data_IF_261673753564
#
_entry.id   IF_261673753564
#
_cell.length_a   1.000
_cell.length_b   1.000
_cell.length_c   1.000
_cell.angle_alpha   90.00
_cell.angle_beta   90.00
_cell.angle_gamma   90.00
#
_symmetry.space_group_name_H-M   'P 1'
#
loop_
_entity.id
_entity.type
_entity.pdbx_description
1 polymer ?
#
# COMPACT_ATOMS: atom_id res chain seq x y z
N UNK A 1 11.63 -12.97 13.57
CA UNK A 1 10.87 -13.71 13.09
C UNK A 1 10.97 -13.21 11.85
N UNK A 2 11.20 -13.49 10.17
CA UNK A 2 10.50 -12.98 8.84
C UNK A 2 9.32 -12.67 9.22
N UNK A 3 8.74 -11.64 8.48
CA UNK A 3 7.07 -11.85 8.46
C UNK A 3 6.46 -12.62 7.12
N UNK A 4 5.51 -12.81 6.65
CA UNK A 4 4.82 -12.97 5.50
C UNK A 4 4.65 -12.01 4.71
N UNK A 5 5.06 -11.72 3.35
CA UNK A 5 4.78 -10.95 2.60
C UNK A 5 3.12 -11.12 2.13
N UNK A 6 2.32 -10.05 2.13
CA UNK A 6 1.15 -9.81 1.58
C UNK A 6 1.52 -8.79 0.57
N UNK A 7 1.00 -8.94 -0.49
CA UNK A 7 1.35 -7.53 -2.07
C UNK A 7 0.22 -7.82 -3.04
N UNK A 8 -0.11 -6.47 -3.41
CA UNK A 8 -0.91 -6.71 -4.90
C UNK A 8 0.34 -5.86 -5.63
N UNK A 9 -0.17 -6.71 -7.16
CA UNK A 9 0.56 -5.62 -8.30
C UNK A 9 -0.47 -5.30 -9.79
N UNK A 10 -0.17 -4.17 -10.38
CA UNK A 10 -0.55 -3.63 -11.09
C UNK A 10 0.27 -3.31 -11.84
N UNK A 11 0.50 -4.13 -13.25
CA UNK A 11 1.39 -4.35 -14.22
C UNK A 11 1.14 -5.06 -15.34
N UNK A 12 0.26 -4.45 -16.00
CA UNK A 12 -0.14 -4.61 -17.57
C UNK A 12 0.73 -4.74 -18.57
N UNK A 13 1.73 -4.12 -18.69
CA UNK A 13 2.63 -3.83 -19.94
C UNK A 13 4.14 -4.67 -19.40
N UNK A 14 4.14 -5.05 -18.50
CA UNK A 14 5.60 -5.93 -17.39
C UNK A 14 6.44 -4.97 -17.26
N UNK A 15 6.70 -3.93 -16.88
CA UNK A 15 7.40 -3.17 -17.29
C UNK A 15 8.23 -2.63 -15.87
N UNK A 16 7.85 -3.52 -14.78
CA UNK A 16 8.69 -4.27 -13.39
C UNK A 16 9.59 -4.87 -13.39
N UNK A 17 9.75 -6.08 -14.75
CA UNK A 17 10.68 -7.62 -14.83
C UNK A 17 11.77 -6.80 -14.46
N UNK A 18 12.27 -6.13 -14.62
CA UNK A 18 13.77 -5.95 -14.60
C UNK A 18 13.92 -5.72 -12.69
N UNK A 19 13.11 -4.91 -12.78
CA UNK A 19 13.39 -4.40 -11.26
C UNK A 19 12.92 -5.71 -10.07
N UNK A 20 11.81 -6.17 -10.29
CA UNK A 20 11.49 -7.64 -10.13
C UNK A 20 12.44 -8.38 -9.23
N UNK A 21 13.15 -8.70 -10.96
CA UNK A 21 14.31 -10.03 -10.78
C UNK A 21 15.74 -9.28 -9.91
N UNK A 22 15.57 -7.86 -10.20
CA UNK A 22 16.97 -7.68 -9.31
C UNK A 22 16.82 -6.76 -7.78
N UNK A 23 15.62 -7.00 -6.98
CA UNK A 23 15.29 -6.83 -6.33
C UNK A 23 14.61 -8.22 -5.37
N UNK A 24 13.91 -9.14 -6.21
CA UNK A 24 13.60 -10.91 -5.33
C UNK A 24 14.80 -11.26 -4.52
N UNK A 25 16.08 -11.37 -4.42
CA UNK A 25 17.09 -12.08 -3.38
C UNK A 25 16.76 -11.14 -2.25
N UNK A 26 16.68 -9.62 -2.27
CA UNK A 26 16.92 -8.86 -1.23
C UNK A 26 15.43 -8.95 -0.21
N UNK A 27 14.33 -9.79 -1.18
CA UNK A 27 13.07 -9.71 -0.40
C UNK A 27 13.36 -11.14 0.39
N UNK A 28 13.75 -11.65 -0.75
CA UNK A 28 13.76 -13.55 0.35
C UNK A 28 14.65 -13.10 1.37
N UNK A 29 15.45 -12.51 1.64
CA UNK A 29 15.93 -12.14 2.83
C UNK A 29 15.61 -11.68 3.93
N UNK A 30 14.32 -10.68 3.54
CA UNK A 30 13.88 -10.02 4.61
C UNK A 30 12.39 -10.64 4.77
N UNK A 31 11.69 -11.86 3.88
CA UNK A 31 10.27 -12.13 3.98
C UNK A 31 10.51 -13.98 4.25
N UNK A 32 9.67 -14.82 4.97
CA UNK A 32 9.32 -15.92 4.82
C UNK A 32 8.93 -16.55 3.80
N UNK A 33 7.74 -15.79 3.31
CA UNK A 33 6.89 -16.45 2.01
C UNK A 33 6.53 -14.92 1.54
N UNK A 34 6.42 -15.34 0.32
CA UNK A 34 5.98 -13.93 -0.20
C UNK A 34 4.59 -14.04 -1.52
N UNK A 35 3.93 -13.40 -1.05
CA UNK A 35 2.15 -13.44 -1.72
C UNK A 35 2.41 -12.44 -2.80
N UNK A 36 2.25 -12.52 -4.02
CA UNK A 36 1.62 -11.41 -4.67
C UNK A 36 0.18 -11.48 -5.42
N UNK A 37 -0.68 -10.72 -5.23
CA UNK A 37 -1.92 -11.15 -5.81
C UNK A 37 -2.35 -10.01 -7.05
N UNK A 38 -2.56 -10.04 -8.31
CA UNK A 38 -2.71 -9.53 -9.53
C UNK A 38 -3.60 -9.01 -9.49
N UNK A 39 -3.61 -8.06 -10.33
CA UNK A 39 -5.12 -7.37 -11.02
C UNK A 39 -5.18 -8.02 -11.93
N UNK A 40 -5.93 -8.35 -12.30
CA UNK A 40 -6.94 -9.00 -13.62
C UNK A 40 -6.16 -8.41 -15.24
N UNK A 41 -6.03 -7.52 -14.91
CA UNK A 41 -5.38 -6.56 -16.28
C UNK A 41 -3.52 -6.92 -16.36
N UNK A 42 -2.87 -7.38 -15.37
CA UNK A 42 -1.43 -7.57 -15.45
C UNK A 42 -0.65 -8.04 -16.12
N UNK A 43 -0.05 -7.94 -16.75
CA UNK A 43 0.40 -9.31 -17.98
C UNK A 43 0.35 -10.63 -17.55
N UNK A 44 0.88 -11.32 -18.77
CA UNK A 44 0.96 -12.84 -18.05
C UNK A 44 2.27 -12.94 -17.63
N UNK A 45 3.06 -12.20 -18.42
CA UNK A 45 4.99 -12.46 -18.31
C UNK A 45 4.97 -12.26 -16.83
N UNK A 46 4.36 -10.94 -16.45
CA UNK A 46 4.99 -10.95 -14.87
C UNK A 46 3.87 -11.78 -13.94
N UNK A 47 3.33 -12.33 -14.34
CA UNK A 47 2.95 -13.61 -13.22
C UNK A 47 3.90 -14.81 -13.83
N UNK A 48 3.97 -15.12 -14.61
CA UNK A 48 5.03 -16.05 -15.18
C UNK A 48 6.36 -15.77 -14.20
N UNK A 49 7.22 -14.42 -14.51
CA UNK A 49 8.39 -13.88 -13.85
C UNK A 49 8.20 -14.20 -12.28
N UNK A 50 7.26 -13.13 -11.37
CA UNK A 50 6.71 -13.77 -9.77
C UNK A 50 6.96 -15.69 -9.90
N UNK A 51 6.43 -16.44 -10.56
CA UNK A 51 6.19 -17.89 -10.00
C UNK A 51 7.64 -17.94 -10.25
N UNK A 52 8.46 -18.16 -11.53
CA UNK A 52 10.01 -18.08 -11.67
C UNK A 52 10.72 -18.14 -10.38
N UNK A 53 10.71 -16.66 -9.83
CA UNK A 53 11.04 -16.27 -8.89
C UNK A 53 11.10 -17.00 -7.34
N UNK A 54 9.44 -18.04 -7.59
CA UNK A 54 9.59 -18.38 -6.05
C UNK A 54 8.39 -17.69 -4.92
N UNK A 55 7.39 -17.04 -5.96
CA UNK A 55 6.59 -15.63 -5.19
C UNK A 55 5.22 -16.84 -5.51
N UNK A 56 4.25 -17.15 -4.38
CA UNK A 56 2.94 -17.17 -4.41
C UNK A 56 2.17 -16.20 -5.09
N UNK A 57 2.19 -16.46 -6.49
CA UNK A 57 1.54 -15.43 -7.52
C UNK A 57 0.54 -16.28 -8.15
N UNK A 58 -0.70 -14.94 -8.36
CA UNK A 58 -2.08 -15.66 -8.73
C UNK A 58 -3.01 -14.21 -8.80
N UNK A 59 -4.04 -14.04 -10.13
CA UNK A 59 -4.57 -13.08 -10.15
C UNK A 59 -5.72 -12.86 -9.20
N UNK A 60 -6.36 -12.04 -8.24
CA UNK A 60 -7.06 -11.47 -8.16
C UNK A 60 -8.53 -11.39 -8.75
N UNK A 61 -9.54 -11.15 -7.50
CA UNK A 61 -11.08 -10.33 -8.65
C UNK A 61 -10.92 -9.82 -9.38
N UNK A 62 -11.94 -9.09 -9.69
CA UNK A 62 -12.50 -7.92 -10.49
C UNK A 62 -12.03 -6.22 -9.73
N UNK A 63 -12.24 -6.35 -8.55
CA UNK A 63 -12.14 -4.97 -7.64
C UNK A 63 -10.77 -4.93 -7.58
N UNK A 64 -10.52 -3.91 -7.06
CA UNK A 64 -9.29 -3.13 -6.42
C UNK A 64 -8.96 -3.91 -4.87
N UNK A 65 -9.94 -3.75 -3.91
CA UNK A 65 -10.29 -4.08 -2.53
C UNK A 65 -10.03 -5.72 -2.74
N UNK A 66 -11.10 -6.53 -3.34
CA UNK A 66 -11.34 -7.84 -3.00
C UNK A 66 -9.74 -8.68 -3.54
N UNK A 67 -8.78 -7.68 -4.43
CA UNK A 67 -7.19 -8.20 -4.75
C UNK A 67 -6.41 -8.03 -3.15
N UNK A 68 -6.97 -7.20 -2.91
CA UNK A 68 -5.81 -6.56 -1.45
C UNK A 68 -6.47 -7.76 -0.49
N UNK A 69 -7.99 -8.16 0.01
CA UNK A 69 -8.35 -8.90 0.94
C UNK A 69 -7.55 -10.35 0.32
N UNK A 70 -7.84 -10.54 -0.61
CA UNK A 70 -7.15 -12.05 -1.36
C UNK A 70 -5.49 -12.24 -0.69
N UNK A 71 -4.93 -11.45 -1.38
CA UNK A 71 -3.34 -11.38 -0.67
C UNK A 71 -3.36 -11.60 0.89
N UNK A 72 -3.92 -10.80 1.57
CA UNK A 72 -4.33 -11.19 3.27
C UNK A 72 -4.87 -12.15 3.36
N UNK A 73 -5.62 -12.88 2.77
CA UNK A 73 -6.02 -13.72 3.12
C UNK A 73 -5.11 -15.47 2.96
N UNK A 74 -4.27 -15.80 1.69
CA UNK A 74 -3.23 -16.06 1.37
C UNK A 74 -2.55 -16.33 2.24
N UNK A 75 -1.93 -15.03 2.95
CA UNK A 75 -1.04 -14.65 3.97
C UNK A 75 -1.46 -15.26 5.21
N UNK A 76 -2.40 -15.22 5.74
CA UNK A 76 -3.30 -15.86 6.98
C UNK A 76 -3.25 -17.28 7.49
N UNK A 77 -3.34 -17.70 5.69
CA UNK A 77 -3.37 -19.59 5.78
C UNK A 77 -1.92 -19.85 5.91
N UNK A 78 -1.11 -18.68 5.47
CA UNK A 78 0.33 -19.73 6.42
C UNK A 78 0.93 -19.65 7.62
N UNK A 79 -0.38 -18.81 8.52
CA UNK A 79 -0.03 -19.48 9.99
C UNK A 79 1.24 -18.74 10.48
N UNK A 80 2.05 -17.84 10.06
CA UNK A 80 3.10 -17.05 10.52
C UNK A 80 2.68 -15.88 10.33
N UNK A 81 3.36 -15.22 11.27
CA UNK A 81 3.10 -14.24 12.02
C UNK A 81 4.45 -12.86 11.95
N UNK A 82 4.86 -11.73 11.96
CA UNK A 82 3.73 -10.77 11.42
C UNK A 82 3.27 -11.14 10.17
N UNK A 83 2.28 -10.46 9.17
CA UNK A 83 1.81 -10.61 8.30
C UNK A 83 2.19 -8.58 7.47
N UNK A 84 3.33 -8.48 6.83
CA UNK A 84 3.93 -7.18 5.87
C UNK A 84 3.08 -7.08 4.66
N UNK A 85 2.38 -6.00 4.64
CA UNK A 85 1.25 -5.63 3.65
C UNK A 85 2.17 -4.32 2.91
N UNK A 86 2.13 -4.37 1.75
CA UNK A 86 2.91 -3.14 0.82
C UNK A 86 2.31 -3.51 -0.22
N UNK A 87 2.29 -2.54 -1.22
CA UNK A 87 1.71 -2.59 -3.00
C UNK A 87 2.78 -2.55 -3.18
N UNK A 88 3.25 -3.58 -4.48
CA UNK A 88 4.08 -4.37 -4.42
C UNK A 88 5.16 -3.61 -5.70
N UNK A 89 4.87 -2.57 -6.25
CA UNK A 89 5.40 -1.81 -6.61
C UNK A 89 6.54 -0.45 -5.64
N UNK A 90 5.59 -0.40 -4.45
CA UNK A 90 6.09 0.65 -3.67
C UNK A 90 7.71 -0.34 -2.94
N UNK A 91 7.08 -1.43 -2.78
CA UNK A 91 8.18 -2.40 -2.15
C UNK A 91 9.37 -2.82 -2.94
N UNK A 92 9.08 -2.88 -4.31
CA UNK A 92 10.32 -2.71 -4.92
C UNK A 92 10.84 -1.69 -5.22
N UNK A 93 10.92 -0.47 -4.65
CA UNK A 93 10.89 0.72 -5.26
C UNK A 93 11.80 1.11 -3.80
N UNK A 94 11.10 1.16 -2.41
CA UNK A 94 11.76 1.04 -1.29
C UNK A 94 13.18 0.07 -0.90
N UNK A 95 12.68 -1.38 -1.55
CA UNK A 95 13.70 -2.13 -1.59
C UNK A 95 14.95 -1.72 -1.85
N UNK A 96 14.74 -0.89 -3.02
CA UNK A 96 16.11 -0.69 -4.12
C UNK A 96 16.47 1.09 -3.30
N UNK A 97 15.40 1.44 -3.06
CA UNK A 97 16.28 3.18 -2.65
C UNK A 97 16.42 3.25 -1.08
N UNK A 98 16.19 2.34 -0.35
CA UNK A 98 15.83 2.34 1.31
C UNK A 98 16.14 1.06 1.85
N UNK A 99 16.76 0.25 1.58
CA UNK A 99 16.88 -1.04 2.00
C UNK A 99 17.39 -1.33 3.23
N UNK A 100 18.33 -0.39 4.04
CA UNK A 100 18.39 -0.28 5.68
C UNK A 100 17.23 -0.10 6.39
N UNK A 101 16.02 1.08 6.17
CA UNK A 101 14.93 1.02 5.94
C UNK A 101 14.37 0.35 6.20
N UNK A 102 13.64 -0.30 5.05
CA UNK A 102 12.94 -1.45 4.69
C UNK A 102 13.20 -2.72 5.73
N UNK A 103 14.33 -3.14 5.91
CA UNK A 103 15.29 -3.81 6.97
C UNK A 103 14.97 -3.82 8.40
N UNK A 104 14.95 -2.61 8.31
CA UNK A 104 14.41 -2.09 9.94
C UNK A 104 13.36 -2.22 10.49
N UNK A 105 12.27 -1.41 9.70
CA UNK A 105 11.22 -2.04 9.81
C UNK A 105 10.60 -3.33 9.94
N UNK A 106 11.00 -4.31 8.91
CA UNK A 106 10.74 -5.39 8.97
C UNK A 106 10.97 -6.30 10.25
N UNK A 107 11.98 -5.73 10.94
CA UNK A 107 12.12 -6.77 12.16
C UNK A 107 11.98 -5.85 13.40
N UNK A 108 11.63 -4.86 13.54
CA UNK A 108 11.31 -4.29 14.80
C UNK A 108 9.81 -4.17 15.06
N UNK A 109 8.67 -4.93 14.71
CA UNK A 109 7.44 -5.15 15.15
C UNK A 109 6.86 -5.04 16.67
N UNK A 110 6.80 -4.77 17.43
CA UNK A 110 6.56 -5.02 18.79
C UNK A 110 4.54 -4.53 18.92
N UNK A 111 4.12 -4.17 18.26
CA UNK A 111 2.85 -3.95 17.86
C UNK A 111 2.15 -5.06 17.48
N UNK A 112 0.59 -4.76 17.29
CA UNK A 112 -0.31 -5.61 16.74
C UNK A 112 -0.72 -5.69 15.32
N UNK A 113 -0.63 -4.02 15.58
CA UNK A 113 -0.71 -3.32 14.06
C UNK A 113 -0.18 -2.20 13.84
N UNK A 114 0.80 -1.58 13.27
CA UNK A 114 1.62 -1.07 12.85
C UNK A 114 0.95 -0.08 11.13
N UNK A 115 0.97 0.74 11.26
CA UNK A 115 0.66 1.78 10.12
C UNK A 115 1.86 2.84 10.12
N UNK A 116 2.84 2.20 8.14
CA UNK A 116 3.29 3.42 7.63
C UNK A 116 2.86 4.14 7.04
N UNK A 117 3.38 5.66 7.37
CA UNK A 117 3.23 6.59 7.01
C UNK A 117 4.09 7.59 5.85
N UNK A 118 4.38 8.14 4.55
CA UNK A 118 5.19 8.90 4.19
C UNK A 118 5.74 9.43 5.20
N UNK A 119 7.02 10.12 5.07
CA UNK A 119 7.26 11.56 5.34
C UNK A 119 7.04 12.29 4.94
N UNK A 120 7.33 13.50 4.97
CA UNK A 120 6.96 14.95 4.55
C UNK A 120 7.86 14.68 3.23
N UNK A 121 9.07 15.19 3.41
CA UNK A 121 9.82 14.82 1.95
C UNK A 121 9.06 13.64 1.26
N UNK A 122 9.12 12.45 1.52
CA UNK A 122 8.57 11.66 0.26
C UNK A 122 6.90 11.86 -0.17
N UNK A 123 6.64 12.25 0.31
CA UNK A 123 4.88 12.92 0.09
C UNK A 123 5.29 14.02 -0.99
N UNK A 124 6.50 14.68 -0.57
CA UNK A 124 6.67 15.88 -1.45
C UNK A 124 7.07 15.12 -2.71
N UNK A 125 7.18 14.02 -3.05
CA UNK A 125 7.46 13.55 -4.55
C UNK A 125 6.45 13.03 -5.35
N UNK A 126 5.43 13.12 -4.90
CA UNK A 126 4.06 12.58 -5.12
C UNK A 126 3.32 14.31 -6.39
N UNK A 127 2.91 13.49 -7.20
CA UNK A 127 2.05 14.84 -7.97
C UNK A 127 0.92 15.57 -7.26
N UNK A 128 1.07 17.04 -7.43
CA UNK A 128 -0.02 17.76 -6.89
C UNK A 128 -1.21 17.13 -6.52
N UNK A 129 -1.66 16.92 -7.86
CA UNK A 129 -3.14 16.04 -7.72
C UNK A 129 -3.63 15.36 -6.74
N UNK A 130 -2.28 14.60 -5.96
CA UNK A 130 -2.71 13.56 -4.99
C UNK A 130 -2.26 14.29 -3.81
N UNK A 131 -0.71 14.93 -4.12
CA UNK A 131 -0.52 15.44 -2.59
C UNK A 131 -1.98 16.27 -1.67
N UNK A 132 -3.08 17.19 -3.03
CA UNK A 132 -3.32 18.08 -2.17
C UNK A 132 -4.90 17.22 -2.21
N UNK A 133 -5.53 16.14 -2.70
CA UNK A 133 -6.85 15.35 -2.41
C UNK A 133 -6.39 14.60 -0.70
N UNK A 134 -5.02 14.31 -0.93
CA UNK A 134 -4.95 13.41 -0.05
C UNK A 134 -4.29 13.73 1.39
N UNK A 135 -4.28 15.32 1.30
CA UNK A 135 -4.11 15.60 2.92
C UNK A 135 -5.40 16.32 3.73
N UNK A 136 -6.52 16.37 2.27
CA UNK A 136 -7.63 16.52 3.19
C UNK A 136 -8.23 15.01 4.05
N UNK A 137 -8.24 14.40 2.76
CA UNK A 137 -7.99 12.98 3.50
C UNK A 137 -7.63 12.56 4.73
N UNK A 138 -6.32 12.45 4.68
CA UNK A 138 -5.45 12.32 6.02
C UNK A 138 -5.90 13.38 7.21
N UNK A 139 -6.22 14.41 6.60
CA UNK A 139 -6.54 15.17 8.08
C UNK A 139 -7.87 14.88 8.87
N UNK A 140 -8.87 14.46 8.25
CA UNK A 140 -10.01 14.09 8.48
C UNK A 140 -9.60 12.82 9.39
N UNK A 141 -9.02 12.08 8.74
CA UNK A 141 -8.92 10.50 9.57
C UNK A 141 -7.84 10.54 10.71
N UNK A 142 -6.98 11.75 10.93
CA UNK A 142 -6.03 11.78 11.54
C UNK A 142 -6.68 12.39 13.46
N UNK A 143 -8.14 13.07 12.68
CA UNK A 143 -9.14 13.42 13.54
C UNK A 143 -9.70 12.43 14.61
N UNK A 144 -10.16 11.49 13.62
CA UNK A 144 -11.21 10.19 13.89
C UNK A 144 -10.15 9.45 14.79
N UNK A 145 -8.85 9.32 14.34
CA UNK A 145 -8.05 8.46 14.93
C UNK A 145 -7.23 9.12 16.26
N UNK A 146 -7.83 10.37 16.87
CA UNK A 146 -7.02 10.82 17.82
C UNK A 146 -5.72 11.23 17.87
N UNK A 147 -5.20 11.33 16.74
CA UNK A 147 -4.18 11.87 16.76
C UNK A 147 -3.73 13.49 16.51
N UNK A 148 -2.54 13.97 17.69
CA UNK A 148 -2.68 15.92 17.49
C UNK A 148 -2.34 16.49 16.59
N UNK A 149 -1.93 15.84 15.38
CA UNK A 149 -1.45 16.28 14.43
C UNK A 149 -1.61 15.21 13.04
N UNK A 150 -1.88 15.77 11.89
CA UNK A 150 -1.91 15.21 10.76
C UNK A 150 -1.02 14.85 10.35
N UNK A 151 -1.17 12.78 10.44
CA UNK A 151 -0.44 11.98 10.25
C UNK A 151 -0.92 11.35 8.80
N UNK A 152 0.29 11.09 7.57
CA UNK A 152 -0.08 10.17 6.64
C UNK A 152 -0.54 8.81 6.84
N UNK A 153 -2.19 8.40 6.95
CA UNK A 153 -2.72 7.35 7.32
C UNK A 153 -2.90 6.46 5.42
N UNK A 154 -2.17 6.76 4.88
CA UNK A 154 -2.89 6.79 2.77
C UNK A 154 -0.91 5.72 2.48
N UNK A 155 -0.61 5.36 2.98
CA UNK A 155 0.69 4.94 3.00
C UNK A 155 0.31 3.38 2.21
N UNK A 156 -0.86 2.95 2.38
CA UNK A 156 -1.04 1.10 2.53
C UNK A 156 0.05 0.19 2.26
N UNK A 157 0.62 0.61 3.33
CA UNK A 157 2.12 0.03 3.87
C UNK A 157 1.08 -0.85 5.91
N UNK A 158 1.57 -2.03 6.15
CA UNK A 158 1.14 -2.23 7.22
C UNK A 158 2.22 -3.15 7.44
N UNK A 159 2.44 -3.56 9.00
CA UNK A 159 2.56 -4.86 9.18
C UNK A 159 1.18 -5.07 10.66
N UNK A 160 0.77 -6.19 10.49
CA UNK A 160 -0.73 -6.34 11.52
C UNK A 160 -0.19 -7.92 11.71
N UNK A 161 -0.43 -8.83 12.92
CA UNK A 161 -1.01 -10.16 13.11
C UNK A 161 -2.02 -10.91 12.22
N UNK A 162 -2.07 -11.82 12.71
CA UNK A 162 -3.40 -12.40 11.76
C UNK A 162 -4.89 -12.45 11.96
N UNK A 163 -5.07 -11.75 13.26
CA UNK A 163 -6.39 -11.16 13.37
C UNK A 163 -6.50 -9.92 13.53
N UNK A 164 -5.72 -9.34 12.87
CA UNK A 164 -6.18 -8.20 12.25
C UNK A 164 -6.35 -8.15 10.63
N UNK A 165 -5.67 -9.02 10.32
CA UNK A 165 -5.99 -9.12 9.00
C UNK A 165 -7.30 -9.99 9.00
N UNK A 166 -7.66 -11.20 9.76
CA UNK A 166 -8.95 -11.52 9.92
C UNK A 166 -10.19 -10.94 9.47
N UNK A 167 -10.11 -9.72 10.84
CA UNK A 167 -11.17 -8.63 10.86
C UNK A 167 -11.21 -7.86 9.23
N UNK A 168 -10.25 -7.63 9.20
CA UNK A 168 -10.42 -7.04 7.52
C UNK A 168 -11.07 -7.77 6.34
N UNK A 169 -10.59 -9.03 6.29
CA UNK A 169 -11.27 -10.31 5.27
C UNK A 169 -12.60 -10.63 5.74
N UNK A 170 -13.14 -10.17 7.04
CA UNK A 170 -14.54 -10.36 7.13
C UNK A 170 -15.18 -9.16 7.19
N UNK A 171 -14.61 -7.82 7.34
CA UNK A 171 -15.31 -6.82 6.90
C UNK A 171 -16.03 -6.72 5.55
N UNK A 172 -17.16 -5.95 5.43
CA UNK A 172 -17.99 -5.29 4.50
C UNK A 172 -16.29 -4.09 3.32
N UNK A 173 -16.42 -4.68 2.35
CA UNK A 173 -15.87 -3.30 1.49
C UNK A 173 -17.07 -1.68 1.98
N UNK A 174 -16.38 -1.36 1.42
CA UNK A 174 -17.27 0.33 1.33
C UNK A 174 -18.04 0.39 0.52
N UNK A 175 -16.75 1.05 -0.81
CA UNK A 175 -16.67 1.30 -1.83
C UNK A 175 -15.60 0.91 -2.63
N UNK A 176 -15.17 1.83 -3.84
CA UNK A 176 -14.57 1.10 -5.04
C UNK A 176 -13.12 2.06 -4.33
N UNK A 177 -12.65 2.86 -3.33
CA UNK A 177 -11.53 3.61 -2.83
C UNK A 177 -11.71 3.87 -1.76
N UNK A 178 -13.02 3.81 -1.03
CA UNK A 178 -13.25 4.40 0.33
C UNK A 178 -12.07 3.17 1.70
N UNK A 179 -11.93 2.18 1.14
CA UNK A 179 -11.29 0.80 1.81
C UNK A 179 -9.87 1.53 2.24
N UNK A 180 -8.91 2.60 1.06
CA UNK A 180 -7.78 2.93 1.68
C UNK A 180 -7.62 3.68 2.46
N UNK A 181 -8.97 4.00 3.25
CA UNK A 181 -9.17 5.13 4.59
C UNK A 181 -9.87 4.02 5.75
N UNK A 182 -10.93 3.22 5.33
CA UNK A 182 -11.87 2.54 5.89
C UNK A 182 -10.82 1.18 6.95
N UNK A 183 -9.84 1.04 5.90
CA UNK A 183 -9.23 -0.08 7.06
C UNK A 183 -8.16 0.07 7.62
N UNK A 184 -7.28 1.20 7.36
CA UNK A 184 -6.24 1.88 8.38
C UNK A 184 -6.80 2.10 9.46
N UNK A 185 -8.36 2.53 9.36
CA UNK A 185 -9.34 3.29 10.47
C UNK A 185 -9.41 2.31 11.34
N UNK A 186 -10.38 1.35 10.77
CA UNK A 186 -10.54 -0.30 11.67
C UNK A 186 -9.57 -0.82 12.28
N UNK A 187 -8.58 -0.98 11.49
CA UNK A 187 -7.33 -1.36 12.07
C UNK A 187 -6.65 -0.79 13.56
N UNK A 188 -6.84 0.14 13.36
CA UNK A 188 -6.46 1.60 14.45
C UNK A 188 -7.18 1.16 15.56
N UNK A 189 -8.50 1.23 15.63
CA UNK A 189 -9.30 1.07 16.53
C UNK A 189 -9.61 -0.14 17.10
N UNK A 190 -9.61 -1.03 16.16
CA UNK A 190 -9.82 -2.61 17.13
C UNK A 190 -8.49 -3.32 17.38
N UNK A 191 -7.35 -2.79 17.31
CA UNK A 191 -5.70 -2.77 18.16
C UNK A 191 -5.87 -2.22 19.36
N UNK A 192 -4.88 -3.24 20.06
CA UNK A 192 -4.92 -2.73 21.33
C UNK A 192 -3.76 -2.24 21.29
N UNK A 193 -2.33 -2.32 20.64
CA UNK A 193 -1.65 -1.97 20.88
C UNK A 193 -0.82 -1.59 19.25
N UNK A 194 -1.90 0.01 18.81
CA UNK A 194 -1.62 0.20 17.12
C UNK A 194 0.06 1.17 17.34
N UNK A 195 0.93 0.95 16.36
CA UNK A 195 1.58 1.95 15.88
C UNK A 195 1.87 2.92 15.18
N UNK A 196 2.91 3.38 14.65
CA UNK A 196 3.03 4.62 13.61
C UNK A 196 4.20 5.01 13.37
N UNK A 197 4.35 4.86 11.98
CA UNK A 197 6.05 4.91 11.65
C UNK A 197 5.76 5.93 10.28
N UNK A 198 6.73 6.84 10.03
CA UNK A 198 7.21 7.59 9.14
C UNK A 198 8.69 6.82 8.47
N UNK A 199 8.42 6.77 7.19
CA UNK A 199 9.22 6.20 6.25
C UNK A 199 9.39 6.96 5.22
N UNK A 200 10.79 7.03 4.72
CA UNK A 200 11.14 7.53 3.25
C UNK A 200 10.62 7.10 1.87
N UNK A 201 11.02 5.15 2.03
CA UNK A 201 10.91 4.38 0.95
C UNK A 201 9.41 4.13 0.18
N UNK A 202 8.37 5.05 1.19
CA UNK A 202 7.04 5.63 0.60
C UNK A 202 6.67 6.69 -0.40
N UNK A 203 8.73 7.19 -0.81
CA UNK A 203 7.83 8.18 -1.65
C UNK A 203 7.18 7.97 -3.09
N UNK A 204 7.54 8.49 -4.05
CA UNK A 204 6.41 7.89 -5.44
C UNK A 204 7.19 6.94 -6.50
N UNK A 205 6.86 6.16 -6.44
CA UNK A 205 7.12 4.58 -7.23
C UNK A 205 6.80 4.71 -8.41
N UNK A 206 5.88 5.23 -9.20
CA UNK A 206 5.39 5.66 -10.26
C UNK A 206 7.02 6.01 -11.29
N UNK A 207 7.82 6.45 -11.78
CA UNK A 207 8.93 6.35 -12.01
C UNK A 207 9.61 5.46 -12.52
N UNK A 208 9.79 4.49 -11.49
CA UNK A 208 10.57 3.45 -12.10
C UNK A 208 9.98 2.59 -13.39
N UNK A 209 8.78 2.65 -13.55
CA UNK A 209 7.84 2.16 -14.72
C UNK A 209 8.47 3.10 -16.19
N UNK A 210 8.70 4.14 -15.93
CA UNK A 210 8.77 5.11 -17.16
C UNK A 210 10.29 5.62 -17.17
N UNK A 211 10.93 5.08 -17.20
CA UNK A 211 13.09 5.39 -16.88
C UNK A 211 13.16 5.72 -18.39
N UNK A 212 12.68 5.01 -19.51
CA UNK A 212 12.94 5.71 -21.10
C UNK A 212 11.91 6.79 -20.99
N UNK A 213 10.57 7.13 -20.84
CA UNK A 213 10.09 7.88 -21.06
C UNK A 213 10.57 9.90 -20.47
N UNK A 214 11.00 9.06 -19.17
CA UNK A 214 11.99 9.95 -18.15
C UNK A 214 13.10 10.75 -18.74
N UNK A 215 13.33 9.50 -19.90
CA UNK A 215 15.10 9.78 -20.00
C UNK A 215 14.92 10.76 -21.08
N UNK A 216 13.91 10.79 -22.44
CA UNK A 216 13.33 11.38 -23.17
C UNK A 216 13.16 12.74 -23.27
N UNK A 217 11.54 12.34 -22.32
CA UNK A 217 11.47 14.18 -21.84
C UNK A 217 11.49 14.87 -20.88
N UNK A 218 12.56 14.32 -19.89
CA UNK A 218 12.67 14.78 -18.76
C UNK A 218 11.78 14.44 -17.53
N UNK A 219 12.19 14.68 -16.31
CA UNK A 219 11.62 14.48 -15.49
C UNK A 219 10.29 14.93 -15.20
N UNK A 220 10.41 16.35 -15.13
CA UNK A 220 9.11 17.48 -15.08
C UNK A 220 8.49 17.32 -16.04
N UNK A 221 8.86 17.18 -17.26
CA UNK A 221 7.93 17.39 -18.31
C UNK A 221 6.62 15.88 -18.57
N UNK A 222 7.57 15.14 -18.48
CA UNK A 222 6.98 13.12 -18.05
C UNK A 222 6.15 13.42 -16.40
N UNK A 223 6.62 14.27 -15.40
CA UNK A 223 5.31 14.51 -14.26
C UNK A 223 4.30 15.55 -14.59
N UNK A 224 4.34 15.92 -15.62
CA UNK A 224 3.01 16.70 -15.98
C UNK A 224 1.66 16.07 -16.34
N UNK A 225 1.99 14.89 -17.03
CA UNK A 225 1.25 13.74 -16.74
C UNK A 225 0.05 13.38 -16.05
N UNK A 226 0.86 13.52 -15.00
CA UNK A 226 -0.13 13.18 -13.43
C UNK A 226 -0.78 14.08 -13.08
N UNK A 227 -0.78 15.89 -13.88
CA UNK A 227 -1.44 16.91 -13.39
C UNK A 227 -2.37 17.72 -14.16
N UNK A 228 -2.98 16.81 -14.90
CA UNK A 228 -3.84 17.23 -15.93
C UNK A 228 -5.58 16.94 -15.38
N UNK A 229 -6.07 17.49 -15.68
CA UNK A 229 -7.65 17.51 -15.61
C UNK A 229 -8.58 16.01 -15.64
N UNK A 230 -7.70 14.98 -16.33
CA UNK A 230 -8.18 13.56 -16.02
C UNK A 230 -8.01 12.89 -14.79
N UNK A 231 -6.79 13.19 -14.26
CA UNK A 231 -5.74 12.35 -12.86
C UNK A 231 -6.70 13.74 -11.83
N UNK A 232 -6.79 14.97 -12.02
CA UNK A 232 -7.58 15.49 -10.68
C UNK A 232 -9.63 14.96 -10.77
N UNK A 233 -9.69 14.87 -11.99
CA UNK A 233 -11.51 13.81 -11.75
C UNK A 233 -10.82 12.41 -11.26
N UNK A 234 -10.39 11.99 -11.54
CA UNK A 234 -9.95 10.33 -10.52
C UNK A 234 -9.89 10.64 -9.54
N UNK A 235 -8.50 11.73 -8.92
CA UNK A 235 -8.04 12.47 -7.25
C UNK A 235 -9.09 12.62 -6.90
N UNK A 236 -10.37 13.24 -7.45
CA UNK A 236 -11.50 13.83 -6.65
C UNK A 236 -12.33 12.88 -6.59
N UNK A 237 -13.10 11.70 -6.99
CA UNK A 237 -13.56 10.43 -6.86
C UNK A 237 -12.85 9.63 -6.12
N UNK A 238 -11.57 9.89 -6.10
CA UNK A 238 -11.02 8.83 -4.76
C UNK A 238 -11.25 9.66 -3.42
N UNK A 239 -11.15 10.56 -3.47
CA UNK A 239 -11.29 11.61 -2.32
C UNK A 239 -12.40 11.47 -1.45
N UNK A 240 -13.47 11.73 -2.60
CA UNK A 240 -15.18 11.63 -2.11
C UNK A 240 -15.39 9.99 -1.49
N UNK A 241 -14.86 8.92 -2.25
CA UNK A 241 -14.98 7.71 -1.31
C UNK A 241 -14.66 7.67 -0.35
N UNK A 242 -13.27 8.24 -0.07
CA UNK A 242 -12.96 8.00 1.38
C UNK A 242 -13.34 8.89 2.65
N UNK A 243 -13.62 9.92 2.08
CA UNK A 243 -14.48 10.77 2.61
C UNK A 243 -15.88 9.96 3.18
N UNK A 244 -16.32 9.50 2.58
CA UNK A 244 -17.28 8.61 2.82
C UNK A 244 -17.53 7.85 3.33
N UNK A 245 -16.10 7.08 3.16
CA UNK A 245 -15.72 6.22 4.64
C UNK A 245 -15.76 6.49 5.92
N UNK A 246 -15.06 7.76 5.88
CA UNK A 246 -14.67 8.10 7.26
C UNK A 246 -15.67 8.11 8.27
N UNK A 247 -17.21 9.16 7.16
CA UNK A 247 -18.01 9.40 7.97
C UNK A 247 -18.75 8.41 8.54
N UNK A 248 -18.70 7.00 8.33
CA UNK A 248 -19.13 6.02 8.98
C UNK A 248 -18.54 5.39 10.45
N UNK A 249 -17.09 5.90 10.47
CA UNK A 249 -16.64 5.81 11.77
C UNK A 249 -17.00 7.22 13.01
N UNK A 250 -16.87 8.32 12.28
CA UNK A 250 -17.92 9.19 13.23
C UNK A 250 -19.42 8.84 13.56
N UNK A 251 -19.85 8.70 13.01
CA UNK A 251 -20.97 7.65 13.59
C UNK A 251 -21.30 7.27 14.62
N UNK A 252 -20.63 5.93 14.51
CA UNK A 252 -19.75 5.15 15.93
C UNK A 252 -19.31 5.49 16.89
N UNK A 253 -18.56 6.38 17.46
CA UNK A 253 -18.15 7.32 18.21
C UNK A 253 -18.78 8.33 18.94
N UNK A 254 -20.20 8.43 18.17
CA UNK A 254 -21.44 9.22 18.90
C UNK A 254 -22.12 8.23 19.37
N UNK A 255 -21.61 7.14 19.45
CA UNK A 255 -22.99 6.18 20.22
C UNK A 255 -22.10 5.27 21.89
N UNK A 256 -21.26 5.99 22.02
CA UNK A 256 -20.61 5.12 22.86
C UNK A 256 -20.39 5.82 24.30
#
# INVERSE_FOLDING_TARGET
>A
MKPVLASTLHDPQNRLESLINEQTPKLEELFHEKIVTLSSSTSRETLQTLKKLGYEASYGDKSVASTYILALRRATEKKIEPIFYCDFDRLLHWTSHYPEELEAVTQKSTHDFTLFGRTKRAMLTHPETQTLTETTAKTLASKVLGFPETRDVLGTTWMLKAQQAEALIRAKISNQYGFYLDWPIRLWINSTNPGYIEVEGLEWETPDRYQQEITQAGYDAWKENYQNMQEWKKRNLMLRDMIEAIATHIQFNKST
#
